data_IF_276567087841
#
_entry.id   IF_276567087841
#
_cell.length_a   1.000
_cell.length_b   1.000
_cell.length_c   1.000
_cell.angle_alpha   90.00
_cell.angle_beta   90.00
_cell.angle_gamma   90.00
#
_symmetry.space_group_name_H-M   'P 1'
#
loop_
_entity.id
_entity.type
_entity.pdbx_description
1 polymer ?
#
# COMPACT_ATOMS: atom_id res chain seq x y z
N UNK A 1 -4.56 -32.45 -10.28
CA UNK A 1 -5.44 -32.84 -9.82
C UNK A 1 -5.37 -33.91 -8.51
N UNK A 2 -3.88 -34.66 -8.15
CA UNK A 2 -3.79 -35.06 -7.25
C UNK A 2 -3.77 -34.57 -5.85
N UNK A 3 -2.66 -33.04 -5.70
CA UNK A 3 -2.59 -31.98 -5.02
C UNK A 3 -4.38 -31.53 -4.11
N UNK A 4 -4.96 -31.20 -5.22
CA UNK A 4 -6.22 -30.47 -4.73
C UNK A 4 -7.04 -31.65 -3.92
N UNK A 5 -7.23 -32.46 -4.48
CA UNK A 5 -7.59 -34.05 -3.80
C UNK A 5 -7.19 -33.98 -2.64
N UNK A 6 -5.83 -34.04 -2.28
CA UNK A 6 -5.20 -33.72 -0.58
C UNK A 6 -5.55 -32.81 0.12
N UNK A 7 -5.34 -31.62 -0.66
CA UNK A 7 -5.89 -30.41 0.49
C UNK A 7 -7.32 -30.89 1.12
N UNK A 8 -8.26 -30.89 0.20
CA UNK A 8 -9.59 -31.10 0.46
C UNK A 8 -9.77 -32.33 1.43
N UNK A 9 -9.18 -33.49 1.12
CA UNK A 9 -9.04 -34.41 2.47
C UNK A 9 -8.53 -33.93 3.67
N UNK A 10 -7.62 -33.13 4.16
CA UNK A 10 -7.13 -32.36 5.15
C UNK A 10 -8.15 -31.47 5.68
N UNK A 11 -8.79 -30.35 4.98
CA UNK A 11 -10.16 -29.86 5.34
C UNK A 11 -11.46 -30.41 5.73
N UNK A 12 -11.61 -31.81 5.28
CA UNK A 12 -12.43 -32.79 5.65
C UNK A 12 -12.31 -32.94 6.94
N UNK A 13 -10.67 -33.86 7.00
CA UNK A 13 -10.09 -34.51 8.31
C UNK A 13 -10.22 -33.11 9.55
N UNK A 14 -9.94 -32.67 9.71
CA UNK A 14 -10.15 -31.16 10.33
C UNK A 14 -11.42 -31.14 10.99
N UNK A 15 -12.43 -31.48 10.23
CA UNK A 15 -13.54 -30.74 10.07
C UNK A 15 -14.66 -31.83 11.14
N UNK A 16 -13.89 -33.50 10.59
CA UNK A 16 -14.47 -34.28 10.63
C UNK A 16 -13.99 -34.65 12.35
N UNK A 17 -12.90 -34.47 13.18
CA UNK A 17 -12.53 -34.72 14.28
C UNK A 17 -13.10 -33.34 15.28
N UNK A 18 -14.09 -33.16 14.64
CA UNK A 18 -14.69 -31.58 15.49
C UNK A 18 -16.36 -32.49 16.11
N UNK A 19 -16.52 -33.46 16.11
CA UNK A 19 -17.81 -34.13 16.87
C UNK A 19 -17.28 -35.01 17.48
N UNK A 20 -15.69 -35.30 18.38
CA UNK A 20 -15.60 -35.97 19.56
C UNK A 20 -16.41 -34.96 20.61
N UNK A 21 -17.37 -35.14 21.21
CA UNK A 21 -17.78 -34.27 22.83
C UNK A 21 -16.73 -34.56 23.74
N UNK A 22 -15.52 -34.03 23.70
CA UNK A 22 -14.49 -33.44 24.46
C UNK A 22 -14.86 -32.32 25.06
N UNK A 23 -15.71 -32.09 26.02
CA UNK A 23 -16.08 -30.68 27.45
C UNK A 23 -14.56 -30.08 27.16
N UNK A 24 -14.34 -29.44 25.81
CA UNK A 24 -12.87 -28.07 26.29
C UNK A 24 -13.16 -27.33 27.96
N UNK A 25 -12.53 -28.19 28.60
CA UNK A 25 -12.34 -27.32 30.02
C UNK A 25 -11.66 -26.15 29.20
N UNK A 26 -12.40 -24.72 29.91
CA UNK A 26 -11.73 -23.70 29.55
C UNK A 26 -10.35 -23.15 30.46
N UNK A 27 -9.41 -24.11 29.85
CA UNK A 27 -8.27 -23.45 30.06
C UNK A 27 -8.17 -22.26 29.71
N UNK A 28 -8.36 -21.55 30.62
CA UNK A 28 -7.49 -19.53 30.15
C UNK A 28 -6.82 -19.89 29.26
N UNK A 29 -6.82 -20.10 28.07
CA UNK A 29 -6.09 -19.89 27.17
C UNK A 29 -5.01 -18.15 27.30
N UNK A 30 -3.55 -18.14 27.70
CA UNK A 30 -3.22 -17.53 27.95
C UNK A 30 -3.22 -16.66 26.16
N UNK A 31 -4.18 -15.66 26.07
CA UNK A 31 -4.53 -14.72 24.80
C UNK A 31 -3.11 -14.12 24.81
N UNK A 32 -2.37 -14.30 23.81
CA UNK A 32 -1.23 -13.12 23.75
C UNK A 32 -1.66 -11.80 23.07
N UNK A 33 -2.96 -11.91 22.27
CA UNK A 33 -3.61 -10.68 22.15
C UNK A 33 -5.11 -10.51 22.58
N UNK A 34 -5.31 -9.20 22.61
CA UNK A 34 -6.77 -9.05 23.06
C UNK A 34 -7.35 -7.91 22.30
N UNK A 35 -8.41 -8.05 21.67
CA UNK A 35 -9.29 -7.74 20.67
C UNK A 35 -9.50 -6.38 21.30
N UNK A 36 -9.15 -4.83 21.25
CA UNK A 36 -9.43 -3.59 21.63
C UNK A 36 -9.77 -2.99 21.08
N UNK A 37 -10.97 -2.27 20.63
CA UNK A 37 -11.32 -0.95 20.02
C UNK A 37 -10.88 -0.06 20.44
N UNK A 38 -9.57 1.19 20.01
CA UNK A 38 -9.43 1.99 20.11
C UNK A 38 -9.64 3.17 19.44
N UNK A 39 -10.18 2.67 18.28
CA UNK A 39 -10.98 3.56 17.28
C UNK A 39 -11.92 3.45 16.45
N UNK A 40 -13.22 3.79 16.34
CA UNK A 40 -14.33 3.95 15.78
C UNK A 40 -14.02 4.29 14.50
N UNK A 41 -13.38 3.40 13.26
CA UNK A 41 -13.08 4.06 11.75
C UNK A 41 -13.89 2.71 11.19
N UNK A 42 -14.69 3.09 10.24
CA UNK A 42 -15.29 2.49 9.09
C UNK A 42 -14.94 2.84 7.83
N UNK A 43 -14.27 2.00 6.95
CA UNK A 43 -13.70 2.25 5.61
C UNK A 43 -15.35 1.81 4.96
N UNK A 44 -15.57 2.45 3.97
CA UNK A 44 -16.79 2.40 3.68
C UNK A 44 -16.31 2.57 1.91
N UNK A 45 -16.47 1.44 1.04
CA UNK A 45 -16.09 0.99 -0.47
C UNK A 45 -17.96 2.22 -1.20
N UNK A 46 -17.02 2.80 -2.40
CA UNK A 46 -17.99 3.39 -3.24
C UNK A 46 -18.71 2.46 -3.51
N UNK A 47 -20.22 2.17 -4.43
CA UNK A 47 -21.01 1.48 -4.90
C UNK A 47 -20.09 1.05 -6.52
N UNK A 48 -19.34 0.57 -6.94
CA UNK A 48 -18.71 0.04 -8.03
C UNK A 48 -19.00 -1.28 -8.27
N UNK A 49 -19.10 -1.85 -9.56
CA UNK A 49 -20.15 -3.58 -10.22
C UNK A 49 -18.36 -3.45 -10.62
N UNK A 50 -17.33 -3.83 -10.94
CA UNK A 50 -16.59 -4.34 -12.08
C UNK A 50 -16.99 -4.95 -13.11
N UNK A 51 -17.92 -6.25 -12.71
CA UNK A 51 -18.23 -7.16 -13.61
C UNK A 51 -19.11 -6.69 -14.61
N UNK A 52 -19.59 -5.27 -14.73
CA UNK A 52 -20.42 -4.78 -15.71
C UNK A 52 -19.48 -4.46 -16.75
N UNK A 53 -18.37 -4.35 -16.59
CA UNK A 53 -17.65 -4.19 -17.92
C UNK A 53 -16.57 -5.42 -17.75
N UNK A 54 -16.62 -5.95 -16.98
CA UNK A 54 -15.13 -7.35 -17.27
C UNK A 54 -15.72 -8.55 -16.53
N UNK A 55 -16.74 -9.01 -17.17
CA UNK A 55 -17.96 -10.18 -16.77
C UNK A 55 -17.05 -11.56 -16.17
N UNK A 56 -15.83 -11.36 -16.81
CA UNK A 56 -14.73 -12.67 -16.34
C UNK A 56 -13.96 -12.11 -15.19
N UNK A 57 -13.98 -11.30 -14.81
CA UNK A 57 -12.87 -10.83 -13.51
C UNK A 57 -13.25 -12.23 -12.62
N UNK A 58 -12.06 -12.66 -11.75
CA UNK A 58 -12.00 -13.92 -10.54
C UNK A 58 -12.46 -13.04 -9.50
N UNK A 59 -12.07 -12.02 -9.46
CA UNK A 59 -12.09 -10.87 -8.10
C UNK A 59 -12.72 -9.52 -8.32
N UNK A 60 -13.55 -8.84 -7.54
CA UNK A 60 -13.58 -7.33 -7.62
C UNK A 60 -12.02 -6.63 -7.92
N UNK A 61 -11.52 -5.55 -8.12
CA UNK A 61 -10.24 -4.87 -8.28
C UNK A 61 -10.53 -3.61 -8.25
N UNK A 62 -11.95 -2.73 -7.92
CA UNK A 62 -12.15 -1.70 -7.21
C UNK A 62 -12.04 -1.96 -5.19
N UNK A 63 -11.96 -2.65 -4.94
CA UNK A 63 -12.27 -2.97 -3.49
C UNK A 63 -10.53 -4.06 -3.14
N UNK A 64 -9.28 -3.57 -2.95
CA UNK A 64 -8.78 -3.90 -3.38
C UNK A 64 -7.75 -3.19 -1.87
N UNK A 65 -7.93 -1.80 -1.48
CA UNK A 65 -7.38 -0.92 -0.21
C UNK A 65 -8.08 -1.35 1.08
N UNK A 66 -7.84 -0.63 2.04
CA UNK A 66 -7.22 0.71 2.23
C UNK A 66 -5.80 0.35 2.28
N UNK A 67 -4.85 1.11 1.93
CA UNK A 67 -3.21 0.83 2.77
C UNK A 67 -3.54 2.06 4.11
N UNK A 68 -2.56 0.81 4.96
CA UNK A 68 -2.21 1.63 6.36
C UNK A 68 -0.84 2.05 6.72
N UNK A 69 -0.48 3.10 7.16
CA UNK A 69 0.70 3.28 7.41
C UNK A 69 1.16 3.95 9.05
N UNK A 70 2.06 3.73 9.28
CA UNK A 70 2.54 3.63 11.04
C UNK A 70 3.55 4.43 11.25
N UNK A 71 3.29 5.35 12.10
CA UNK A 71 4.93 6.04 12.05
C UNK A 71 4.33 7.19 13.33
N UNK A 72 5.53 8.14 13.91
CA UNK A 72 5.35 9.20 14.39
C UNK A 72 5.29 10.97 13.39
N UNK A 73 4.18 10.89 13.63
CA UNK A 73 3.86 11.65 12.34
C UNK A 73 4.22 13.11 13.27
N UNK A 74 4.50 13.27 14.41
CA UNK A 74 4.14 14.71 14.81
C UNK A 74 5.44 15.11 15.99
N UNK A 75 6.48 14.14 16.20
CA UNK A 75 7.40 14.31 17.17
C UNK A 75 7.40 13.85 18.32
N UNK A 76 6.47 13.38 18.79
CA UNK A 76 5.73 13.05 20.22
C UNK A 76 6.47 11.68 20.54
N UNK A 77 7.23 11.36 19.61
CA UNK A 77 7.41 9.85 20.04
C UNK A 77 6.99 8.72 20.23
N UNK A 78 5.30 8.66 19.54
CA UNK A 78 4.43 8.04 19.89
C UNK A 78 3.93 7.29 18.48
N UNK A 79 3.38 6.28 18.41
CA UNK A 79 3.32 5.87 16.77
C UNK A 79 1.69 6.64 16.49
N UNK A 80 1.37 7.34 15.59
CA UNK A 80 0.58 7.73 14.86
C UNK A 80 0.24 6.66 13.90
N UNK A 81 -1.08 6.30 13.17
CA UNK A 81 -1.53 5.64 11.97
C UNK A 81 -2.07 6.80 11.15
N UNK A 82 -1.85 5.87 9.83
CA UNK A 82 -3.19 6.67 8.95
C UNK A 82 -3.89 5.38 8.24
N UNK A 83 -4.91 5.71 7.78
CA UNK A 83 -5.74 4.51 7.02
C UNK A 83 -6.05 5.27 5.75
N UNK A 84 -5.92 5.07 4.48
CA UNK A 84 -6.83 5.09 3.54
C UNK A 84 -7.97 5.54 3.10
N UNK A 85 -8.60 5.81 2.15
CA UNK A 85 -9.65 6.34 1.76
C UNK A 85 -10.07 5.42 0.69
N UNK A 86 -11.28 4.86 0.49
CA UNK A 86 -11.81 4.70 -0.92
C UNK A 86 -12.78 5.88 -1.07
N UNK A 87 -12.28 5.77 -2.67
CA UNK A 87 -12.84 6.83 -3.43
C UNK A 87 -14.45 7.47 -2.31
N UNK A 88 -14.69 8.67 -3.21
CA UNK A 88 -15.43 9.83 -1.97
C UNK A 88 -15.50 9.59 -0.35
N UNK A 89 -14.25 9.10 0.45
CA UNK A 89 -13.99 8.92 1.73
C UNK A 89 -12.78 9.67 1.93
N UNK A 90 -12.44 10.62 2.67
CA UNK A 90 -11.06 10.98 2.86
C UNK A 90 -10.47 10.29 3.74
N UNK A 91 -8.88 9.86 3.30
CA UNK A 91 -7.85 9.42 4.34
C UNK A 91 -7.76 10.29 5.49
N UNK A 92 -8.06 8.77 6.65
CA UNK A 92 -8.30 9.20 7.44
C UNK A 92 -6.63 9.05 9.06
N UNK A 93 -6.11 10.33 9.58
CA UNK A 93 -5.21 10.34 10.37
C UNK A 93 -5.25 10.21 11.85
N UNK A 94 -4.85 9.32 12.25
CA UNK A 94 -5.00 8.59 13.87
C UNK A 94 -3.80 9.15 14.92
N UNK A 95 -3.76 10.15 15.47
CA UNK A 95 -2.75 11.18 16.23
C UNK A 95 -3.14 10.03 17.85
N UNK A 96 -2.11 9.23 18.11
CA UNK A 96 -1.99 9.10 19.10
C UNK A 96 -1.47 10.36 20.67
N UNK A 97 -2.42 9.72 21.43
CA UNK A 97 -2.40 10.85 23.03
C UNK A 97 -1.85 9.93 23.77
N UNK A 98 -1.42 10.85 24.98
CA UNK A 98 -0.44 9.96 26.32
C UNK A 98 -0.59 8.54 27.06
N UNK A 99 -2.14 8.89 26.69
CA UNK A 99 -2.78 8.48 27.44
C UNK A 99 -3.08 6.70 26.84
N UNK A 100 -2.62 6.53 25.64
CA UNK A 100 -2.92 5.49 24.47
C UNK A 100 -4.21 5.59 23.72
N UNK A 101 -5.02 6.87 23.92
CA UNK A 101 -6.08 7.08 23.26
C UNK A 101 -6.01 7.67 21.90
N UNK A 102 -6.92 7.21 20.51
CA UNK A 102 -6.82 8.45 19.47
C UNK A 102 -7.57 9.49 19.01
N UNK A 103 -7.03 10.71 18.37
CA UNK A 103 -8.15 11.14 17.33
C UNK A 103 -7.86 11.49 16.50
N UNK A 104 -8.78 11.47 15.45
CA UNK A 104 -8.90 11.76 14.36
C UNK A 104 -8.25 13.08 14.18
N UNK A 105 -7.34 13.65 12.75
CA UNK A 105 -6.94 14.80 12.75
C UNK A 105 -7.13 15.32 11.14
N UNK A 106 -8.31 16.15 10.98
CA UNK A 106 -8.22 16.24 9.42
C UNK A 106 -7.42 17.49 8.89
N UNK A 107 -6.80 17.53 7.38
CA UNK A 107 -6.56 18.01 7.04
C UNK A 107 -7.26 19.14 5.51
N UNK A 108 -6.83 20.17 5.34
CA UNK A 108 -7.64 21.12 4.22
C UNK A 108 -7.94 20.36 3.01
N UNK A 109 -6.78 19.88 2.86
CA UNK A 109 -6.80 18.84 1.42
C UNK A 109 -7.67 17.66 1.68
N UNK A 110 -8.44 16.91 2.79
CA UNK A 110 -8.97 15.28 2.61
C UNK A 110 -9.88 15.46 2.26
N UNK A 111 -10.79 16.60 2.06
CA UNK A 111 -12.42 16.76 1.44
C UNK A 111 -11.67 16.71 -1.05
N UNK A 112 -10.86 17.27 -1.09
CA UNK A 112 -10.54 17.40 -2.35
C UNK A 112 -9.94 16.21 -2.77
N UNK A 113 -9.08 15.61 -1.92
CA UNK A 113 -8.34 14.41 -2.45
C UNK A 113 -9.10 12.96 -1.80
N UNK A 114 -10.13 13.15 -1.04
CA UNK A 114 -11.32 12.14 -0.92
C UNK A 114 -11.92 11.57 -2.27
N UNK A 115 -11.46 12.34 -3.21
CA UNK A 115 -11.57 11.42 -5.09
C UNK A 115 -10.56 10.61 -5.12
N UNK A 116 -9.69 10.04 -4.74
CA UNK A 116 -9.12 8.96 -4.90
C UNK A 116 -9.40 7.73 -4.18
N UNK A 117 -8.23 6.43 -4.96
CA UNK A 117 -8.91 5.64 -4.31
C UNK A 117 -7.15 5.20 -3.53
N UNK A 118 -7.03 5.27 -2.51
CA UNK A 118 -5.91 5.03 -1.52
C UNK A 118 -5.19 3.52 -0.76
N UNK A 119 -4.36 2.77 -2.41
CA UNK A 119 -4.10 1.26 -2.01
C UNK A 119 -3.15 0.89 -1.33
N UNK A 120 -2.26 1.80 -1.19
CA UNK A 120 -1.14 1.66 -0.06
C UNK A 120 -0.54 3.23 0.09
N UNK A 121 0.28 2.65 1.26
CA UNK A 121 1.37 3.81 1.95
C UNK A 121 1.55 3.85 2.74
N UNK A 122 3.37 4.99 2.52
CA UNK A 122 4.29 4.67 3.44
C UNK A 122 4.45 6.19 4.17
N UNK A 123 5.17 5.56 5.57
CA UNK A 123 5.48 7.39 5.96
C UNK A 123 7.07 7.29 6.01
N UNK A 124 7.79 7.52 5.32
CA UNK A 124 9.01 7.63 5.37
C UNK A 124 9.45 9.36 5.42
N UNK A 125 11.33 9.59 6.19
CA UNK A 125 11.82 10.71 5.71
C UNK A 125 13.10 10.66 4.44
N UNK A 126 12.11 11.17 3.77
CA UNK A 126 12.29 11.56 1.95
C UNK A 126 13.46 12.74 2.04
N UNK A 127 13.46 13.27 2.51
CA UNK A 127 14.61 14.89 2.54
C UNK A 127 15.50 14.98 3.46
N UNK A 128 15.57 13.52 4.65
CA UNK A 128 16.79 13.57 5.55
C UNK A 128 16.51 14.66 6.83
N UNK A 129 15.35 15.38 6.97
CA UNK A 129 15.30 16.13 7.61
C UNK A 129 14.67 15.32 9.41
N UNK A 130 14.60 14.56 9.26
CA UNK A 130 14.46 14.01 10.95
C UNK A 130 12.86 13.82 10.74
N UNK A 131 11.93 14.07 9.94
CA UNK A 131 10.44 13.41 10.36
C UNK A 131 9.86 12.96 9.00
N UNK A 132 9.10 12.48 8.84
CA UNK A 132 8.40 11.34 8.42
C UNK A 132 7.43 12.18 7.37
N UNK A 133 7.72 11.85 6.05
CA UNK A 133 6.67 11.92 4.93
C UNK A 133 5.89 11.09 4.36
N UNK A 134 4.59 11.72 3.76
CA UNK A 134 3.44 10.69 3.22
C UNK A 134 3.50 10.55 1.99
N UNK A 135 3.63 8.94 1.49
CA UNK A 135 3.98 8.82 -0.31
C UNK A 135 2.60 8.04 0.11
N UNK A 136 1.64 8.45 -0.81
CA UNK A 136 -0.05 7.37 -1.33
C UNK A 136 0.05 6.95 -2.41
N UNK A 137 -0.27 5.43 -2.75
CA UNK A 137 -0.45 4.58 -3.99
C UNK A 137 -2.18 5.02 -4.60
N UNK A 138 -1.95 5.55 -5.72
CA UNK A 138 -3.23 6.06 -6.43
C UNK A 138 -3.45 4.80 -6.56
N UNK A 139 -5.00 4.24 -6.95
CA UNK A 139 -5.40 3.15 -7.78
C UNK A 139 -7.19 2.87 -7.95
N UNK A 140 -7.02 1.61 -7.81
CA UNK A 140 -8.42 1.00 -8.42
C UNK A 140 -8.96 0.61 -9.59
N UNK A 141 -9.99 0.89 -9.81
CA UNK A 141 -10.72 -0.13 -11.31
C UNK A 141 -12.07 0.89 -11.47
N UNK A 142 -12.29 1.67 -10.71
CA UNK A 142 -13.42 2.51 -11.36
C UNK A 142 -13.00 3.77 -12.07
N UNK A 143 -11.79 4.20 -12.74
CA UNK A 143 -11.54 4.86 -13.07
C UNK A 143 -11.32 5.02 -14.58
N UNK A 144 -11.02 5.86 -15.31
CA UNK A 144 -10.63 5.70 -16.72
C UNK A 144 -9.06 5.47 -16.59
N UNK A 145 -8.61 4.71 -17.30
CA UNK A 145 -6.89 4.50 -17.60
C UNK A 145 -5.99 5.56 -18.22
N UNK A 146 -4.92 5.57 -17.57
CA UNK A 146 -4.31 7.03 -17.83
C UNK A 146 -4.63 8.25 -17.52
N UNK A 147 -5.18 8.36 -16.41
CA UNK A 147 -5.98 9.59 -15.89
C UNK A 147 -5.18 10.30 -14.86
N UNK A 148 -5.25 11.08 -14.86
CA UNK A 148 -4.62 12.47 -13.31
C UNK A 148 -4.92 11.72 -11.78
N UNK A 149 -6.47 11.09 -11.83
CA UNK A 149 -7.05 10.19 -10.62
C UNK A 149 -5.71 9.24 -10.32
N UNK A 150 -5.45 8.59 -11.25
CA UNK A 150 -4.24 7.53 -10.88
C UNK A 150 -2.56 7.89 -10.44
N UNK A 151 -2.66 8.73 -10.74
CA UNK A 151 -1.22 10.01 -9.77
C UNK A 151 -1.10 9.75 -8.70
N UNK A 152 -0.07 8.97 -7.77
CA UNK A 152 0.20 9.12 -6.56
C UNK A 152 0.41 10.86 -6.08
N UNK A 153 0.57 10.47 -4.60
CA UNK A 153 0.43 11.84 -4.04
C UNK A 153 1.60 11.31 -2.90
N UNK A 154 2.12 12.96 -2.79
CA UNK A 154 2.99 13.25 -1.95
C UNK A 154 3.28 14.60 -0.97
N UNK A 155 2.98 13.85 0.21
CA UNK A 155 2.92 15.02 1.49
C UNK A 155 4.20 15.42 2.13
N UNK A 156 4.47 16.39 2.24
CA UNK A 156 6.23 16.75 3.19
C UNK A 156 5.02 17.23 4.53
N UNK A 157 5.74 16.64 5.39
CA UNK A 157 5.65 16.67 7.10
C UNK A 157 6.93 18.21 7.78
N UNK A 158 5.86 18.79 8.29
CA UNK A 158 6.57 19.87 9.04
C UNK A 158 7.25 19.56 10.59
N UNK A 159 7.42 18.16 10.21
CA UNK A 159 7.62 17.23 12.18
C UNK A 159 6.40 17.89 13.12
N UNK A 160 5.53 18.70 12.82
CA UNK A 160 4.54 18.38 13.98
C UNK A 160 3.23 18.00 13.26
N UNK A 161 3.50 17.42 12.38
CA UNK A 161 1.83 16.69 11.85
C UNK A 161 1.17 17.42 10.88
N UNK A 162 1.54 18.66 10.32
CA UNK A 162 1.05 19.05 9.15
C UNK A 162 1.88 19.34 8.31
N UNK A 163 0.61 18.34 7.60
CA UNK A 163 0.98 18.12 5.48
C UNK A 163 0.74 19.04 4.61
N UNK A 164 1.59 18.92 3.77
CA UNK A 164 1.64 19.77 2.78
C UNK A 164 1.58 19.09 1.39
N UNK A 165 0.62 19.41 0.39
CA UNK A 165 0.48 18.22 -1.09
C UNK A 165 1.49 19.34 -2.13
N UNK A 166 2.18 19.06 -2.48
CA UNK A 166 2.80 19.04 -3.93
C UNK A 166 2.40 18.62 -5.31
N UNK A 167 1.79 18.95 -6.06
CA UNK A 167 1.59 17.72 -6.78
C UNK A 167 3.01 17.85 -7.89
N UNK A 168 3.67 18.87 -7.80
CA UNK A 168 4.98 18.93 -8.53
C UNK A 168 6.16 17.88 -8.10
N UNK A 169 6.22 17.29 -7.11
CA UNK A 169 7.13 16.75 -6.14
C UNK A 169 7.35 15.32 -6.98
N UNK A 170 6.28 14.65 -7.79
CA UNK A 170 6.49 13.19 -8.64
C UNK A 170 6.21 13.43 -10.24
N UNK A 171 6.68 12.59 -10.71
CA UNK A 171 6.22 12.45 -12.51
C UNK A 171 4.85 12.20 -12.40
N UNK A 172 4.83 12.09 -13.67
CA UNK A 172 3.15 11.76 -14.54
C UNK A 172 2.80 10.97 -14.63
N UNK A 173 3.13 9.71 -13.83
CA UNK A 173 2.63 8.47 -13.56
C UNK A 173 1.55 8.15 -13.45
N UNK A 174 0.61 7.53 -14.60
CA UNK A 174 -0.77 7.52 -13.76
C UNK A 174 -1.54 6.23 -14.63
N UNK A 175 -0.52 5.50 -13.05
CA UNK A 175 -0.70 3.75 -13.70
C UNK A 175 -2.19 3.75 -12.20
N UNK A 176 -2.60 2.77 -12.17
CA UNK A 176 -3.13 1.93 -10.98
C UNK A 176 -2.67 1.23 -10.38
N UNK A 177 -1.76 1.81 -9.27
CA UNK A 177 -1.31 0.90 -8.13
C UNK A 177 -1.49 0.33 -7.44
N UNK A 178 -0.74 -0.40 -6.80
CA UNK A 178 -1.74 -1.19 -5.50
C UNK A 178 -0.07 -1.36 -4.27
N UNK A 179 1.25 -1.11 -4.56
CA UNK A 179 2.24 -1.57 -3.73
C UNK A 179 3.18 -0.72 -3.83
N UNK A 180 3.73 0.13 -2.62
CA UNK A 180 4.85 0.68 -2.54
C UNK A 180 6.17 -0.13 -1.29
N UNK A 181 6.66 0.51 -1.78
CA UNK A 181 8.13 -0.10 -0.80
C UNK A 181 9.23 0.71 -1.53
N UNK A 182 10.21 1.32 -0.34
CA UNK A 182 11.36 1.96 -0.07
C UNK A 182 12.43 1.60 0.47
N UNK A 183 13.58 1.90 -0.53
CA UNK A 183 14.98 1.43 -0.52
C UNK A 183 16.04 2.32 -0.66
N UNK A 184 17.07 2.37 -0.06
CA UNK A 184 18.54 3.30 -1.33
C UNK A 184 19.41 2.47 -1.83
N UNK A 185 18.74 2.43 -2.93
CA UNK A 185 19.05 1.15 -3.98
C UNK A 185 20.27 1.49 -4.86
N UNK A 186 20.41 2.28 -4.74
CA UNK A 186 21.51 3.05 -5.73
C UNK A 186 23.00 3.33 -4.59
N UNK A 187 22.52 3.29 -3.25
CA UNK A 187 23.58 3.76 -2.40
C UNK A 187 23.83 5.25 -2.05
N UNK A 188 23.03 6.22 -2.56
CA UNK A 188 23.43 7.74 -2.26
C UNK A 188 23.00 8.59 -0.98
N UNK A 189 22.29 7.70 -0.04
CA UNK A 189 21.69 7.97 1.03
C UNK A 189 20.33 8.59 0.82
N UNK A 190 19.34 8.61 0.13
CA UNK A 190 18.12 8.96 -0.05
C UNK A 190 17.39 7.70 -0.29
N UNK A 191 16.21 7.83 0.16
CA UNK A 191 15.21 6.73 -0.02
C UNK A 191 14.76 6.51 -1.29
N UNK A 192 14.11 5.71 -2.19
CA UNK A 192 13.74 5.89 -3.49
C UNK A 192 12.52 4.90 -3.27
N UNK A 193 11.71 4.60 -4.39
CA UNK A 193 10.81 3.98 -4.17
C UNK A 193 10.13 2.96 -5.50
N UNK A 194 10.10 1.85 -5.29
CA UNK A 194 9.01 1.48 -5.90
C UNK A 194 7.89 1.16 -5.65
N UNK A 195 7.10 1.36 -7.28
CA UNK A 195 5.82 1.32 -7.07
C UNK A 195 4.97 0.02 -8.13
N UNK A 196 4.25 -0.87 -7.55
CA UNK A 196 3.69 -1.48 -8.27
C UNK A 196 2.47 -1.40 -8.85
N UNK A 197 2.31 -1.36 -10.14
CA UNK A 197 1.01 -1.33 -10.74
C UNK A 197 0.06 -2.38 -10.95
N UNK A 198 -0.99 -1.94 -10.64
CA UNK A 198 -1.91 -3.22 -10.23
C UNK A 198 -3.12 -3.80 -11.68
N UNK A 199 -3.34 -3.20 -12.16
CA UNK A 199 -3.97 -3.83 -13.61
C UNK A 199 -4.35 -2.44 -14.52
N UNK A 200 -4.47 -2.37 -15.61
CA UNK A 200 -5.16 -1.25 -16.44
C UNK A 200 -6.68 -1.32 -16.51
N UNK A 201 -7.30 0.05 -15.87
CA UNK A 201 -9.01 -0.04 -15.62
C UNK A 201 -9.56 -0.35 -17.07
N UNK A 202 -10.36 -1.58 -16.03
CA UNK A 202 -11.34 -2.15 -17.53
C UNK A 202 -10.77 -2.75 -18.06
N UNK A 203 -9.75 -3.16 -17.95
CA UNK A 203 -8.63 -4.05 -19.02
C UNK A 203 -8.38 -5.47 -18.86
N UNK A 204 -8.83 -6.19 -17.48
CA UNK A 204 -7.83 -7.44 -16.72
C UNK A 204 -8.02 -8.56 -17.77
N UNK A 205 -6.76 -9.18 -17.87
CA UNK A 205 -5.80 -9.32 -17.11
C UNK A 205 -4.54 -8.24 -17.74
N UNK A 206 -5.08 -7.17 -18.37
CA UNK A 206 -3.70 -6.17 -18.51
C UNK A 206 -3.00 -5.64 -17.23
N UNK A 207 -1.34 -5.85 -16.82
CA UNK A 207 -0.81 -5.05 -16.20
C UNK A 207 -0.68 -3.96 -16.49
N UNK A 208 -0.81 -3.25 -15.41
CA UNK A 208 -0.48 -1.66 -15.23
C UNK A 208 1.10 -1.53 -15.25
N UNK A 209 1.55 -0.26 -15.74
CA UNK A 209 2.81 0.15 -15.11
C UNK A 209 2.99 0.46 -13.94
N UNK A 210 4.72 -0.41 -13.78
CA UNK A 210 5.33 -0.38 -12.41
C UNK A 210 6.02 0.59 -12.57
N UNK A 211 6.31 1.47 -11.52
CA UNK A 211 7.42 2.29 -11.20
C UNK A 211 9.04 1.97 -10.54
N UNK A 212 10.35 2.46 -10.85
CA UNK A 212 11.23 3.06 -9.68
C UNK A 212 11.32 4.39 -9.68
N UNK A 213 11.23 5.28 -8.81
CA UNK A 213 11.59 6.42 -8.48
C UNK A 213 12.57 6.78 -8.14
N UNK A 214 13.11 7.46 -8.66
CA UNK A 214 15.13 7.60 -8.06
C UNK A 214 14.58 8.89 -6.97
N UNK A 215 14.62 9.06 -5.89
CA UNK A 215 14.85 10.45 -4.89
C UNK A 215 15.97 11.05 -5.71
N UNK A 216 15.76 12.76 -5.92
CA UNK A 216 16.44 13.53 -5.94
C UNK A 216 16.53 14.85 -5.56
N UNK A 217 16.35 14.46 -4.27
CA UNK A 217 15.75 15.78 -3.43
C UNK A 217 17.47 16.43 -3.03
N UNK A 218 17.45 17.89 -2.68
CA UNK A 218 18.06 18.61 -3.03
C UNK A 218 17.65 19.59 -1.76
N UNK A 219 18.82 20.88 -1.33
CA UNK A 219 18.32 21.74 -0.51
C UNK A 219 17.21 22.42 -0.84
N UNK A 220 16.60 22.40 -2.46
CA UNK A 220 15.68 22.68 -2.69
C UNK A 220 14.22 22.51 -1.89
N UNK A 221 14.04 21.31 -1.58
CA UNK A 221 13.08 20.33 -1.08
C UNK A 221 12.97 19.05 -2.19
N UNK A 222 11.87 17.97 -1.35
CA UNK A 222 11.79 17.07 -2.34
C UNK A 222 12.01 16.80 -3.75
N UNK A 223 12.02 15.73 -4.34
CA UNK A 223 11.59 15.87 -5.57
C UNK A 223 11.87 14.17 -6.07
N UNK A 224 11.56 13.27 -6.86
CA UNK A 224 11.01 12.08 -7.38
C UNK A 224 11.38 12.56 -8.80
N UNK A 225 11.94 11.45 -9.63
CA UNK A 225 12.04 11.41 -11.24
C UNK A 225 12.03 9.46 -11.28
N UNK A 226 11.29 9.54 -12.40
CA UNK A 226 11.51 8.31 -13.09
C UNK A 226 13.14 7.56 -13.39
N UNK A 227 13.28 6.33 -12.45
CA UNK A 227 15.03 6.10 -12.99
C UNK A 227 15.05 5.55 -14.52
N UNK A 228 16.23 5.52 -14.57
CA UNK A 228 16.50 5.45 -15.85
C UNK A 228 15.63 3.93 -16.77
N UNK A 229 14.94 3.79 -17.42
CA UNK A 229 14.17 2.59 -17.92
C UNK A 229 15.19 1.86 -18.91
N UNK A 230 16.47 2.67 -19.54
CA UNK A 230 17.48 1.45 -19.85
C UNK A 230 18.21 0.97 -19.31
N UNK A 231 18.30 0.70 -17.82
CA UNK A 231 18.91 0.07 -16.74
C UNK A 231 17.70 -1.17 -16.43
N UNK A 232 16.57 -0.24 -16.05
CA UNK A 232 15.33 -1.15 -15.54
C UNK A 232 14.25 -0.73 -16.37
N UNK A 233 13.27 -1.85 -16.65
CA UNK A 233 12.01 -1.28 -17.33
C UNK A 233 11.10 -2.49 -16.44
N UNK A 234 10.35 -1.80 -16.04
CA UNK A 234 9.16 -2.32 -14.93
C UNK A 234 7.81 -2.03 -15.79
N UNK A 235 8.00 -2.16 -17.23
CA UNK A 235 6.85 -1.95 -17.59
C UNK A 235 5.93 -3.78 -17.89
N UNK A 236 4.60 -4.06 -17.92
CA UNK A 236 4.14 -5.03 -18.36
C UNK A 236 4.98 -6.34 -17.46
N UNK A 237 5.41 -6.02 -16.58
CA UNK A 237 5.67 -7.11 -15.27
C UNK A 237 5.06 -7.66 -14.68
N UNK A 238 3.85 -7.42 -14.62
CA UNK A 238 2.40 -8.40 -13.98
C UNK A 238 1.35 -7.60 -14.01
N UNK A 239 0.29 -7.99 -12.91
CA UNK A 239 -0.23 -7.49 -11.47
C UNK A 239 0.19 -7.86 -10.67
N UNK A 240 1.36 -6.71 -10.16
CA UNK A 240 1.70 -6.68 -9.05
C UNK A 240 1.34 -6.32 -7.65
N UNK A 241 1.05 -7.26 -6.76
CA UNK A 241 0.49 -7.38 -5.38
C UNK A 241 1.12 -7.31 -4.30
N UNK A 242 2.35 -7.46 -4.22
CA UNK A 242 3.33 -6.98 -3.13
C UNK A 242 5.14 -6.91 -3.84
N UNK A 243 5.71 -6.52 -2.91
CA UNK A 243 7.83 -6.08 -3.35
C UNK A 243 8.08 -6.49 -1.69
N UNK A 244 9.61 -6.72 -1.93
CA UNK A 244 10.01 -6.47 -0.71
C UNK A 244 11.89 -6.32 -1.16
N UNK A 245 12.12 -5.55 -0.28
CA UNK A 245 14.00 -5.11 -0.68
C UNK A 245 14.59 -6.02 0.61
N UNK A 246 15.90 -6.84 -0.19
CA UNK A 246 16.34 -7.81 0.33
C UNK A 246 17.52 -7.75 -0.07
N UNK A 247 18.69 -7.90 0.38
CA UNK A 247 20.11 -8.73 0.06
C UNK A 247 20.00 -10.21 0.20
N UNK A 248 19.26 -10.83 -1.54
CA UNK A 248 18.98 -11.98 -1.73
C UNK A 248 20.61 -13.01 -1.91
N UNK A 249 21.21 -12.81 -2.28
CA UNK A 249 22.43 -13.38 -2.89
C UNK A 249 23.77 -12.98 -2.02
N UNK A 250 23.27 -12.40 -0.96
CA UNK A 250 25.12 -11.52 0.07
C UNK A 250 25.67 -10.56 -0.71
N UNK A 251 25.36 -10.39 -2.07
CA UNK A 251 26.23 -9.70 -2.43
C UNK A 251 26.93 -8.16 -1.82
N UNK A 252 25.89 -7.37 -1.02
CA UNK A 252 25.87 -6.21 -0.07
C UNK A 252 25.19 -5.57 -1.20
N UNK A 253 24.60 -5.59 -2.29
CA UNK A 253 23.39 -5.09 -2.56
C UNK A 253 22.15 -5.59 -2.51
N UNK A 254 21.24 -4.22 -2.34
CA UNK A 254 19.94 -4.76 -1.93
C UNK A 254 19.43 -5.22 -3.41
N UNK A 255 18.45 -5.97 -3.87
CA UNK A 255 17.71 -6.85 -4.52
C UNK A 255 16.63 -6.55 -4.30
N UNK A 256 15.38 -6.52 -5.43
CA UNK A 256 14.09 -6.14 -5.61
C UNK A 256 13.14 -7.37 -5.72
N UNK A 257 12.39 -8.02 -5.12
CA UNK A 257 11.71 -9.13 -4.89
C UNK A 257 10.07 -8.40 -5.02
N UNK A 258 9.51 -9.32 -6.67
CA UNK A 258 8.34 -8.70 -6.82
C UNK A 258 7.59 -9.94 -6.94
N UNK A 259 5.74 -9.81 -6.40
CA UNK A 259 4.81 -10.98 -7.05
C UNK A 259 3.77 -10.37 -7.51
N UNK A 260 3.39 -10.75 -7.82
CA UNK A 260 1.95 -10.65 -8.34
C UNK A 260 1.02 -11.76 -9.48
N UNK A 261 -0.44 -11.68 -9.92
CA UNK A 261 -1.04 -12.53 -10.61
C UNK A 261 -0.12 -12.08 -11.61
N UNK A 262 -0.46 -13.61 -13.04
CA UNK A 262 -0.19 -13.50 -14.18
C UNK A 262 1.24 -12.91 -14.19
N UNK A 263 2.15 -13.50 -13.49
CA UNK A 263 3.93 -13.38 -13.65
C UNK A 263 4.01 -14.48 -12.40
N UNK A 264 5.42 -14.62 -13.42
CA UNK A 264 6.60 -15.53 -11.96
C UNK A 264 7.10 -14.46 -10.79
N UNK A 265 7.58 -14.99 -9.61
CA UNK A 265 8.26 -14.62 -8.97
C UNK A 265 9.72 -13.72 -9.42
N UNK A 266 9.82 -12.77 -9.36
CA UNK A 266 10.71 -11.75 -10.19
C UNK A 266 11.88 -11.30 -9.04
N UNK A 267 13.00 -11.84 -9.18
CA UNK A 267 14.56 -11.14 -8.75
C UNK A 267 15.01 -9.76 -9.93
N UNK A 268 15.34 -8.73 -8.71
CA UNK A 268 15.77 -8.09 -9.95
C UNK A 268 17.13 -6.93 -9.12
#
# INVERSE_FOLDING_TARGET
HTWLRRQRQMCIRDRSNSESNAELESNESNLYFENVEVVKHKHNENEHNDYIKEVLLPHENSRLGPGIAIGDINGDKLEDFIVGGAKDQPTAFYIQKSDGSFYNKSFSFSKEHAKYEDMDMILEDFDNDGDKDLYIVSGGNEFEPNTPILKDRLYTNDGKGSFNFDDSLLPDNFSSGMRVSAEDYDKDGDLDLFVGGRVVPGSYPLPADSFLLENITNGNGIKFKNADESIFSFKDIGLITSSVWTDYNNDGWTDLIVVGEWTPIKFY
#
